data_IF_623076245829
#
_entry.id   IF_623076245829
#
_cell.length_a   1.000
_cell.length_b   1.000
_cell.length_c   1.000
_cell.angle_alpha   90.00
_cell.angle_beta   90.00
_cell.angle_gamma   90.00
#
_symmetry.space_group_name_H-M   'P 1'
#
loop_
_entity.id
_entity.type
_entity.pdbx_description
1 polymer ?
#
# COMPACT_ATOMS: atom_id res chain seq x y z
N UNK A 1 -15.69 -6.10 29.77
CA UNK A 1 -16.12 -5.16 30.95
C UNK A 1 -14.35 -4.39 31.22
N UNK A 2 -13.95 -4.24 30.36
CA UNK A 2 -12.24 -3.29 30.23
C UNK A 2 -12.52 -2.19 29.31
N UNK A 3 -13.15 -2.02 28.42
CA UNK A 3 -13.39 -1.02 27.56
C UNK A 3 -14.37 -0.04 27.53
N UNK A 4 -15.11 -0.40 28.42
CA UNK A 4 -15.86 1.08 28.94
C UNK A 4 -15.71 2.03 29.70
N UNK A 5 -14.72 1.82 30.91
CA UNK A 5 -14.08 2.84 31.36
C UNK A 5 -12.52 3.81 31.10
N UNK A 6 -12.02 3.38 29.88
CA UNK A 6 -11.61 4.76 29.18
C UNK A 6 -11.24 5.97 28.48
N UNK A 7 -13.43 5.51 28.35
CA UNK A 7 -14.08 7.06 27.92
C UNK A 7 -14.76 7.60 29.06
N UNK A 8 -14.86 7.19 30.05
CA UNK A 8 -15.18 7.71 30.89
C UNK A 8 -14.22 8.75 31.81
N UNK A 9 -12.89 8.85 31.74
CA UNK A 9 -11.64 9.69 32.37
C UNK A 9 -11.26 10.60 31.87
N UNK A 10 -11.69 10.81 30.37
CA UNK A 10 -11.04 12.15 29.69
C UNK A 10 -12.59 12.75 29.60
N UNK A 11 -13.24 13.16 30.43
CA UNK A 11 -14.22 14.50 29.83
C UNK A 11 -14.49 14.92 32.07
N UNK A 12 -13.43 14.76 33.02
CA UNK A 12 -13.43 15.04 34.22
C UNK A 12 -12.16 15.92 34.69
N UNK A 13 -11.54 17.04 33.38
CA UNK A 13 -10.55 17.55 33.82
C UNK A 13 -9.97 18.59 33.11
N UNK A 14 -11.33 19.82 32.38
CA UNK A 14 -10.81 21.16 32.11
C UNK A 14 -10.43 21.80 32.88
N UNK A 15 -9.40 22.43 33.85
CA UNK A 15 -8.85 23.68 34.37
C UNK A 15 -9.76 24.47 33.48
N UNK A 16 -11.04 25.42 34.14
CA UNK A 16 -11.03 26.71 33.71
C UNK A 16 -10.41 28.05 33.71
N UNK A 17 -9.42 28.20 32.39
CA UNK A 17 -8.46 28.78 32.41
C UNK A 17 -9.59 30.16 32.25
N UNK A 18 -9.71 30.60 33.13
CA UNK A 18 -10.60 32.33 33.05
C UNK A 18 -9.49 32.93 32.15
N UNK A 19 -10.52 33.74 31.04
CA UNK A 19 -10.13 34.77 30.49
C UNK A 19 -9.38 35.95 31.17
N UNK A 20 -7.90 36.11 31.65
CA UNK A 20 -7.45 36.90 32.03
C UNK A 20 -6.64 37.90 30.54
N UNK A 21 -7.84 39.27 30.42
CA UNK A 21 -7.54 40.05 30.23
C UNK A 21 -6.38 40.27 29.85
N UNK A 22 -5.50 40.05 28.94
CA UNK A 22 -3.66 41.13 29.23
C UNK A 22 -4.06 42.37 29.57
N UNK A 23 -3.97 42.93 30.24
CA UNK A 23 -3.56 44.25 30.57
C UNK A 23 -2.75 44.71 29.34
N UNK A 24 -2.80 45.42 28.88
CA UNK A 24 -2.28 46.22 27.38
C UNK A 24 -1.06 46.90 28.39
N UNK A 25 0.06 46.48 28.83
CA UNK A 25 0.85 47.19 29.20
C UNK A 25 1.96 46.97 27.90
N UNK A 26 1.77 48.37 26.91
CA UNK A 26 2.38 48.40 25.72
C UNK A 26 3.54 49.12 26.20
N UNK A 27 4.79 47.92 26.33
CA UNK A 27 6.25 48.35 26.11
C UNK A 27 6.51 48.46 24.50
N UNK A 28 6.50 49.66 23.94
CA UNK A 28 6.46 49.77 22.70
C UNK A 28 7.85 49.35 22.49
N UNK A 29 8.52 48.30 22.34
CA UNK A 29 9.86 48.41 21.45
C UNK A 29 9.75 49.24 20.50
N UNK A 30 10.37 50.10 20.96
CA UNK A 30 10.92 51.25 19.52
C UNK A 30 11.97 50.44 18.43
N UNK A 31 11.03 49.44 18.02
CA UNK A 31 12.48 49.66 16.31
C UNK A 31 12.90 51.05 15.74
N UNK A 32 14.00 51.03 15.96
CA UNK A 32 14.91 51.95 15.11
C UNK A 32 14.44 52.55 13.23
N UNK A 33 12.92 52.79 13.05
CA UNK A 33 12.94 53.32 11.47
C UNK A 33 12.51 54.50 11.48
N UNK A 34 13.49 55.45 10.68
CA UNK A 34 13.55 57.06 10.21
C UNK A 34 12.47 57.46 10.28
N UNK A 35 11.51 58.38 11.04
CA UNK A 35 10.72 59.09 11.03
C UNK A 35 10.63 60.37 11.73
N UNK A 36 10.58 61.53 10.65
CA UNK A 36 10.84 62.65 11.15
C UNK A 36 9.47 63.19 12.25
N UNK A 37 9.54 63.49 13.03
CA UNK A 37 8.23 63.98 13.57
C UNK A 37 8.37 64.04 15.22
N UNK A 38 8.22 65.56 15.72
CA UNK A 38 8.25 66.26 16.84
C UNK A 38 7.42 66.63 17.46
N UNK A 39 7.52 66.07 18.75
CA UNK A 39 6.60 66.55 19.82
C UNK A 39 7.64 66.90 21.24
N UNK A 40 7.12 67.95 21.63
CA UNK A 40 8.24 68.48 23.03
C UNK A 40 7.60 67.75 24.35
N UNK A 41 8.75 66.77 24.99
CA UNK A 41 9.07 67.90 26.19
C UNK A 41 8.17 67.98 27.24
N UNK A 42 7.76 67.11 28.82
CA UNK A 42 8.84 66.98 29.36
C UNK A 42 8.90 65.66 30.38
N UNK A 43 8.69 64.66 30.40
CA UNK A 43 8.81 63.20 31.02
C UNK A 43 9.06 62.00 31.22
N UNK A 44 9.89 61.93 29.20
CA UNK A 44 10.21 61.27 28.85
C UNK A 44 12.16 60.86 29.28
N UNK A 45 12.78 62.39 29.72
CA UNK A 45 13.68 61.94 29.93
C UNK A 45 14.25 61.31 31.77
N UNK A 46 13.52 61.43 32.57
CA UNK A 46 13.54 60.41 33.74
C UNK A 46 13.33 59.07 33.43
N UNK A 47 12.48 58.41 32.03
CA UNK A 47 12.63 57.10 32.20
C UNK A 47 14.04 56.76 31.10
N UNK A 48 14.64 57.77 30.66
CA UNK A 48 15.68 56.73 30.06
C UNK A 48 16.98 56.99 31.01
N UNK A 49 16.82 57.93 32.29
CA UNK A 49 17.72 57.88 33.23
C UNK A 49 18.21 56.47 34.39
N UNK A 50 17.07 55.70 34.20
CA UNK A 50 16.97 53.37 34.77
C UNK A 50 17.59 52.64 33.58
N UNK A 51 17.56 53.26 32.58
CA UNK A 51 17.54 52.14 31.16
C UNK A 51 18.69 51.25 31.60
N UNK A 52 20.12 52.36 31.87
CA UNK A 52 21.24 51.40 32.04
C UNK A 52 21.63 51.16 33.27
N UNK A 53 20.73 50.90 34.21
CA UNK A 53 20.80 50.19 35.76
C UNK A 53 19.84 49.17 35.56
N UNK A 54 18.89 49.07 34.23
CA UNK A 54 18.19 47.13 34.06
C UNK A 54 19.51 46.27 33.56
N UNK A 55 19.65 45.33 34.58
CA UNK A 55 20.22 44.06 33.87
C UNK A 55 19.25 43.59 32.55
N UNK A 56 19.09 44.32 31.59
CA UNK A 56 18.28 43.38 30.38
C UNK A 56 19.15 42.58 29.99
N UNK A 57 18.18 41.15 29.41
CA UNK A 57 18.68 40.44 28.74
C UNK A 57 19.40 40.95 26.85
N UNK A 58 21.17 40.63 27.06
CA UNK A 58 20.98 40.53 25.71
C UNK A 58 21.32 39.53 24.36
N UNK A 59 21.61 39.56 23.68
CA UNK A 59 21.44 37.61 22.38
C UNK A 59 21.62 38.71 21.59
N UNK A 60 22.87 37.75 20.41
CA UNK A 60 22.92 38.00 19.02
C UNK A 60 21.78 36.74 18.78
N UNK A 61 21.57 36.33 19.53
CA UNK A 61 20.33 35.35 18.49
C UNK A 61 19.22 36.09 17.88
N UNK A 62 18.86 36.07 16.66
CA UNK A 62 17.83 37.18 16.08
C UNK A 62 16.43 36.41 16.07
N UNK A 63 15.61 37.37 16.34
CA UNK A 63 14.35 37.16 17.14
C UNK A 63 13.49 36.91 16.05
N UNK A 64 13.61 36.65 14.29
CA UNK A 64 13.01 36.03 13.48
C UNK A 64 13.83 34.88 12.81
N UNK A 65 13.45 33.92 13.11
CA UNK A 65 13.52 32.43 11.82
C UNK A 65 14.33 33.17 10.66
N UNK A 66 15.26 32.14 10.23
CA UNK A 66 15.81 32.70 9.03
C UNK A 66 16.05 31.24 8.73
N UNK A 67 14.57 30.28 8.35
CA UNK A 67 15.19 28.96 7.78
C UNK A 67 16.25 29.09 6.74
N UNK A 68 16.31 29.60 5.66
CA UNK A 68 16.89 29.43 4.27
C UNK A 68 18.34 29.29 4.45
N UNK A 69 19.11 30.35 5.16
CA UNK A 69 20.48 30.15 5.68
C UNK A 69 20.88 29.55 6.70
N UNK A 70 19.39 29.11 8.21
CA UNK A 70 20.51 28.43 9.31
C UNK A 70 19.96 27.02 8.96
N UNK A 71 18.72 26.44 7.75
CA UNK A 71 18.50 24.96 7.94
C UNK A 71 20.27 24.24 7.18
N UNK A 72 20.24 24.64 6.07
CA UNK A 72 21.64 24.02 5.62
C UNK A 72 22.44 23.77 6.52
N UNK A 73 23.01 25.30 7.18
CA UNK A 73 23.98 25.07 8.26
C UNK A 73 23.94 23.70 9.42
N UNK A 74 22.92 23.62 9.83
CA UNK A 74 22.22 22.79 10.62
C UNK A 74 22.39 21.31 10.14
N UNK A 75 21.87 21.34 8.92
CA UNK A 75 22.08 20.25 8.20
C UNK A 75 23.45 19.76 7.97
N UNK A 76 24.59 20.90 7.31
CA UNK A 76 25.69 20.41 8.05
C UNK A 76 26.72 20.15 9.24
N UNK A 77 26.22 20.66 10.13
CA UNK A 77 26.89 20.66 11.34
C UNK A 77 26.28 19.05 12.13
N UNK A 78 25.11 18.58 11.42
CA UNK A 78 24.84 16.96 11.89
C UNK A 78 25.49 16.45 11.34
N UNK A 79 25.78 16.26 10.05
CA UNK A 79 26.49 15.88 9.37
C UNK A 79 28.04 15.77 9.45
N UNK A 80 28.88 16.74 9.53
CA UNK A 80 30.12 16.49 10.39
C UNK A 80 30.06 15.96 11.87
N UNK A 81 28.75 15.95 12.49
CA UNK A 81 28.83 15.46 13.92
C UNK A 81 28.66 14.23 13.54
N UNK A 82 28.25 13.25 12.80
CA UNK A 82 28.03 12.07 12.28
C UNK A 82 29.53 11.67 11.76
N UNK A 83 30.10 12.59 11.06
CA UNK A 83 31.99 12.10 10.93
C UNK A 83 32.85 11.44 11.69
N UNK A 84 32.41 12.87 12.38
CA UNK A 84 33.32 13.44 13.98
C UNK A 84 33.42 11.86 15.00
N UNK A 85 32.06 11.41 15.15
CA UNK A 85 31.81 10.38 15.82
C UNK A 85 32.18 8.96 15.41
N UNK A 86 32.36 8.99 13.99
CA UNK A 86 33.28 7.23 13.76
C UNK A 86 34.51 7.64 14.04
N UNK A 87 35.24 8.75 13.81
CA UNK A 87 36.79 8.56 14.53
C UNK A 87 36.90 8.88 15.94
N UNK A 88 35.82 9.43 16.39
CA UNK A 88 36.28 9.62 18.00
C UNK A 88 35.79 8.26 18.90
N UNK A 89 35.09 7.64 18.22
CA UNK A 89 34.37 6.59 19.04
C UNK A 89 34.88 5.21 18.43
N UNK A 90 36.42 4.75 18.08
CA UNK A 90 36.67 3.85 17.17
C UNK A 90 36.95 2.54 18.47
N UNK A 91 36.32 1.54 18.18
CA UNK A 91 36.81 0.60 19.25
C UNK A 91 35.57 0.47 20.24
N UNK A 92 34.29 1.36 20.14
CA UNK A 92 33.21 1.18 20.72
C UNK A 92 32.29 0.33 20.50
N UNK A 93 31.14 0.02 20.75
CA UNK A 93 30.16 -0.93 20.21
C UNK A 93 29.39 0.07 19.72
N UNK A 94 29.04 -0.94 18.31
CA UNK A 94 28.50 0.40 16.84
C UNK A 94 26.95 -0.37 17.31
N UNK A 95 26.35 1.33 17.49
CA UNK A 95 24.99 0.65 17.34
C UNK A 95 23.79 0.89 15.61
N UNK A 96 23.15 -0.03 15.42
CA UNK A 96 23.14 0.07 13.60
C UNK A 96 22.20 -0.07 13.65
N UNK A 97 21.44 0.72 13.09
CA UNK A 97 20.06 1.26 12.29
C UNK A 97 20.43 0.92 10.51
N UNK A 98 19.65 -0.53 11.04
CA UNK A 98 19.27 -0.46 9.17
C UNK A 98 18.43 -0.12 8.51
N UNK A 99 18.50 1.06 7.55
CA UNK A 99 17.51 1.59 6.57
C UNK A 99 16.66 0.71 5.75
N UNK A 100 15.49 0.51 5.52
CA UNK A 100 14.32 0.13 4.76
C UNK A 100 14.25 1.39 3.71
N UNK A 101 14.79 0.16 2.24
CA UNK A 101 15.63 1.37 1.14
C UNK A 101 13.93 1.69 0.50
N UNK A 102 14.04 2.88 0.70
CA UNK A 102 12.76 3.77 -0.66
C UNK A 102 13.13 3.18 -2.15
N UNK A 103 12.06 2.91 -2.32
CA UNK A 103 11.75 2.79 -3.86
C UNK A 103 12.56 3.74 -4.85
N UNK A 104 13.16 3.58 -5.59
CA UNK A 104 13.86 4.44 -6.80
C UNK A 104 12.92 5.02 -7.42
N UNK A 105 11.81 5.60 -7.31
CA UNK A 105 10.67 5.71 -8.18
C UNK A 105 9.70 6.97 -7.37
N UNK A 106 10.78 8.27 -8.52
CA UNK A 106 9.43 9.38 -8.21
C UNK A 106 9.58 10.26 -7.15
N UNK A 107 9.10 11.25 -6.86
CA UNK A 107 9.90 12.37 -5.79
C UNK A 107 9.08 11.95 -4.37
N UNK A 108 9.69 12.83 -3.32
CA UNK A 108 9.61 12.07 -2.14
C UNK A 108 8.24 12.67 -1.31
N UNK A 109 7.13 11.99 -0.39
CA UNK A 109 5.97 12.49 -0.04
C UNK A 109 5.96 12.30 1.38
N UNK A 110 5.08 12.98 2.19
CA UNK A 110 5.32 12.81 3.26
C UNK A 110 5.15 11.58 4.25
N UNK A 111 5.17 10.28 3.68
CA UNK A 111 5.65 9.19 4.26
C UNK A 111 6.88 8.84 4.58
N UNK A 112 7.82 9.56 3.39
CA UNK A 112 9.37 8.89 3.13
C UNK A 112 9.77 10.14 4.27
N UNK A 113 8.99 11.48 4.80
CA UNK A 113 9.59 12.35 5.73
C UNK A 113 9.47 11.65 6.95
N UNK A 114 7.82 11.08 7.37
CA UNK A 114 7.95 10.39 8.57
C UNK A 114 8.48 9.50 8.50
N UNK A 115 8.67 8.62 8.22
CA UNK A 115 9.73 7.49 8.46
C UNK A 115 11.15 7.93 8.51
N UNK A 116 11.58 8.91 7.49
CA UNK A 116 12.92 9.24 7.59
C UNK A 116 13.72 10.19 8.76
N UNK A 117 12.23 10.88 9.11
CA UNK A 117 12.89 11.99 10.49
C UNK A 117 12.60 11.21 11.39
N UNK A 118 12.31 9.89 11.98
CA UNK A 118 12.10 9.28 13.24
C UNK A 118 12.78 8.23 13.28
N UNK A 119 13.67 8.10 12.01
CA UNK A 119 14.97 7.24 11.86
C UNK A 119 16.16 8.26 12.55
N UNK A 120 16.38 9.25 11.99
CA UNK A 120 17.48 10.38 11.98
C UNK A 120 17.13 10.86 13.57
N UNK A 121 15.71 10.74 14.12
CA UNK A 121 15.52 11.27 15.47
C UNK A 121 16.48 10.17 16.55
N UNK A 122 16.34 8.75 15.59
CA UNK A 122 16.97 8.07 17.10
C UNK A 122 18.64 7.77 16.98
N UNK A 123 19.01 8.19 15.40
CA UNK A 123 20.17 8.08 15.17
C UNK A 123 21.13 9.67 15.88
N UNK A 124 20.26 10.60 16.02
CA UNK A 124 20.68 11.93 16.42
C UNK A 124 20.96 10.90 18.33
N UNK A 125 19.66 10.95 18.67
CA UNK A 125 19.82 10.13 19.73
C UNK A 125 21.00 9.32 20.75
N UNK A 126 21.17 8.56 19.96
CA UNK A 126 22.30 7.36 20.13
C UNK A 126 23.20 7.81 19.88
N UNK A 127 23.47 9.03 19.19
CA UNK A 127 25.18 9.85 18.83
C UNK A 127 25.26 10.86 20.00
N UNK A 128 24.19 11.38 20.79
CA UNK A 128 23.98 12.37 21.86
C UNK A 128 24.30 11.20 23.02
N UNK A 129 24.04 9.94 23.49
CA UNK A 129 24.00 9.38 24.04
C UNK A 129 25.86 9.10 24.36
N UNK A 130 26.69 9.12 23.19
CA UNK A 130 28.03 8.76 23.52
C UNK A 130 28.47 7.57 22.59
N UNK A 131 27.15 6.79 21.93
CA UNK A 131 27.00 5.90 20.84
C UNK A 131 27.78 5.61 19.89
N UNK A 132 29.07 4.57 19.28
CA UNK A 132 29.02 4.74 17.83
C UNK A 132 27.85 4.29 16.81
N UNK A 133 27.30 5.09 15.61
CA UNK A 133 26.27 4.62 15.18
C UNK A 133 26.73 4.61 13.75
N UNK A 134 26.08 3.46 13.03
CA UNK A 134 25.98 3.18 11.83
C UNK A 134 24.55 3.69 11.13
N UNK A 135 24.27 4.53 10.16
CA UNK A 135 22.94 4.96 9.70
C UNK A 135 23.50 4.93 7.93
N UNK A 136 23.33 3.51 7.35
CA UNK A 136 23.53 3.87 6.09
C UNK A 136 22.39 3.41 4.95
N UNK A 137 21.72 4.50 4.17
CA UNK A 137 20.68 4.94 3.22
C UNK A 137 21.05 3.57 2.43
N UNK A 138 19.63 3.34 2.31
CA UNK A 138 19.69 2.63 0.52
C UNK A 138 18.74 2.84 0.08
N UNK A 139 18.72 2.35 -1.09
CA UNK A 139 17.41 2.29 -2.41
C UNK A 139 17.15 0.99 -3.31
N UNK A 140 16.11 0.72 -3.50
CA UNK A 140 15.33 -0.13 -4.20
C UNK A 140 15.69 0.10 -5.54
N UNK A 141 16.55 -0.59 -6.30
CA UNK A 141 16.72 -0.10 -7.91
C UNK A 141 16.34 -1.30 -9.18
N UNK A 142 15.09 -2.10 -8.33
CA UNK A 142 14.75 -2.90 -9.31
C UNK A 142 13.32 -3.18 -9.30
N UNK A 143 12.94 -3.81 -10.38
CA UNK A 143 11.47 -3.74 -10.67
C UNK A 143 10.10 -2.93 -11.58
N UNK A 144 9.06 -3.27 -11.67
CA UNK A 144 8.18 -3.07 -12.77
C UNK A 144 8.47 -1.31 -12.84
N UNK A 145 7.91 -0.71 -12.22
CA UNK A 145 7.73 0.48 -12.10
C UNK A 145 8.62 1.28 -12.40
N UNK A 146 10.50 1.02 -12.32
CA UNK A 146 11.11 1.49 -13.12
C UNK A 146 11.50 1.37 -14.71
N UNK A 147 11.34 -0.01 -15.05
CA UNK A 147 11.64 -0.70 -16.14
C UNK A 147 9.97 -0.11 -16.74
N UNK A 148 9.21 0.37 -16.29
CA UNK A 148 8.09 1.11 -17.22
C UNK A 148 8.30 2.81 -17.30
N UNK A 149 8.84 3.33 -16.64
CA UNK A 149 9.35 4.75 -16.84
C UNK A 149 10.79 4.48 -17.86
N UNK A 150 12.04 3.47 -17.77
CA UNK A 150 12.79 3.22 -18.82
C UNK A 150 11.53 3.33 -20.03
N UNK A 151 10.89 2.54 -20.38
CA UNK A 151 10.35 2.34 -21.71
C UNK A 151 9.56 3.65 -21.90
N UNK A 152 8.94 4.29 -21.07
CA UNK A 152 8.34 5.61 -21.38
C UNK A 152 9.00 6.64 -21.69
N UNK A 153 10.76 6.77 -21.13
CA UNK A 153 11.67 7.60 -21.90
C UNK A 153 12.08 7.09 -23.52
N UNK A 154 12.09 5.82 -23.43
CA UNK A 154 12.46 5.41 -24.73
C UNK A 154 11.70 5.46 -25.70
N UNK A 155 10.84 5.55 -25.61
CA UNK A 155 9.55 6.00 -26.64
C UNK A 155 9.50 7.07 -26.88
N UNK A 156 9.61 8.14 -25.65
CA UNK A 156 9.57 9.75 -26.03
C UNK A 156 10.58 10.28 -26.98
N UNK A 157 11.88 9.98 -26.64
CA UNK A 157 13.27 10.00 -27.73
C UNK A 157 12.82 9.39 -28.93
N UNK A 158 12.43 8.32 -29.39
CA UNK A 158 11.95 7.65 -30.47
C UNK A 158 10.94 8.83 -31.28
N UNK A 159 10.29 9.41 -30.50
CA UNK A 159 9.35 9.60 -31.07
C UNK A 159 7.75 9.21 -31.72
N UNK A 160 6.86 9.63 -32.09
CA UNK A 160 5.47 9.03 -32.00
C UNK A 160 5.40 8.15 -33.53
N UNK A 161 6.74 8.14 -34.11
CA UNK A 161 6.83 7.91 -35.52
C UNK A 161 7.44 6.14 -35.34
N UNK A 162 7.51 5.56 -34.36
CA UNK A 162 8.03 4.41 -33.99
C UNK A 162 7.05 3.31 -33.25
N UNK A 163 6.07 4.01 -33.99
CA UNK A 163 4.29 2.65 -33.48
C UNK A 163 4.59 1.50 -34.62
N UNK A 164 5.50 1.15 -35.16
CA UNK A 164 5.30 0.18 -36.62
C UNK A 164 6.86 -0.44 -36.79
N UNK A 165 7.67 -0.81 -35.54
CA UNK A 165 8.48 -1.55 -35.45
C UNK A 165 7.87 -3.15 -35.31
N UNK A 166 8.01 -3.41 -35.88
CA UNK A 166 7.11 -5.29 -35.73
C UNK A 166 7.49 -5.67 -34.10
N UNK A 167 6.26 -5.86 -33.62
CA UNK A 167 6.13 -6.43 -31.94
C UNK A 167 6.31 -7.70 -32.47
N UNK A 168 7.65 -8.54 -32.42
CA UNK A 168 7.50 -9.70 -32.89
C UNK A 168 7.85 -10.75 -31.27
N UNK A 169 8.55 -10.07 -30.30
CA UNK A 169 8.98 -10.88 -29.07
C UNK A 169 8.01 -11.08 -27.90
N UNK A 170 8.02 -12.47 -27.79
CA UNK A 170 6.91 -12.86 -26.52
C UNK A 170 7.00 -12.78 -25.36
N UNK A 171 8.57 -11.58 -25.23
CA UNK A 171 8.72 -10.82 -23.89
C UNK A 171 8.70 -9.53 -23.77
N UNK A 172 8.17 -8.24 -22.56
CA UNK A 172 7.94 -7.26 -22.50
C UNK A 172 8.64 -6.76 -23.23
N UNK A 173 10.08 -7.24 -23.49
CA UNK A 173 10.83 -6.04 -24.41
C UNK A 173 10.76 -5.59 -26.00
N UNK A 174 10.35 -7.22 -26.25
CA UNK A 174 9.99 -7.39 -27.72
C UNK A 174 8.48 -7.11 -28.49
N UNK A 175 7.77 -7.03 -27.43
CA UNK A 175 6.74 -6.29 -28.02
C UNK A 175 6.44 -4.71 -28.05
N UNK A 176 7.74 -3.97 -27.39
CA UNK A 176 7.83 -2.52 -27.03
C UNK A 176 8.96 -1.94 -28.00
N UNK A 177 9.06 -3.33 -28.53
CA UNK A 177 10.68 -2.72 -29.78
C UNK A 177 11.91 -2.43 -29.29
N UNK A 178 12.37 -3.17 -27.94
CA UNK A 178 13.45 -2.87 -27.08
C UNK A 178 13.48 -3.77 -26.79
N UNK A 179 15.15 -4.06 -26.46
CA UNK A 179 15.55 -5.31 -26.38
C UNK A 179 15.77 -5.48 -24.68
N UNK A 180 15.84 -6.78 -23.86
CA UNK A 180 15.26 -6.52 -22.95
C UNK A 180 16.46 -6.02 -21.70
N UNK A 181 18.48 -6.14 -22.49
CA UNK A 181 19.30 -5.14 -21.81
C UNK A 181 19.02 -3.48 -22.47
N UNK A 182 18.16 -3.53 -23.16
CA UNK A 182 18.15 -1.56 -23.48
C UNK A 182 17.10 -0.99 -22.58
N UNK A 183 16.42 -1.92 -22.12
CA UNK A 183 15.91 -1.48 -21.33
C UNK A 183 16.30 -1.37 -19.75
N UNK A 184 17.04 -2.16 -19.38
CA UNK A 184 18.29 -2.12 -18.42
C UNK A 184 18.80 -1.55 -18.14
N UNK A 185 19.52 -1.41 -19.74
CA UNK A 185 20.53 -0.01 -19.51
C UNK A 185 19.66 1.63 -19.25
N UNK A 186 18.84 1.20 -19.87
CA UNK A 186 17.88 3.09 -19.07
C UNK A 186 17.03 2.89 -17.82
N UNK A 187 16.93 1.91 -17.26
CA UNK A 187 16.71 1.54 -16.09
C UNK A 187 17.70 2.55 -15.00
N UNK A 188 18.74 2.08 -15.69
CA UNK A 188 19.69 2.44 -14.64
C UNK A 188 20.13 3.91 -14.69
N UNK A 189 20.26 4.68 -15.93
CA UNK A 189 20.37 5.72 -15.94
C UNK A 189 19.00 6.43 -15.20
N UNK A 190 17.69 5.76 -15.28
CA UNK A 190 16.37 6.60 -14.43
C UNK A 190 16.56 6.26 -12.85
N UNK A 191 17.35 5.61 -12.68
CA UNK A 191 17.64 5.19 -11.55
C UNK A 191 18.63 5.48 -10.35
N UNK A 192 20.18 6.32 -11.44
CA UNK A 192 20.66 7.25 -11.11
C UNK A 192 20.59 8.71 -10.74
N UNK A 193 19.03 9.01 -11.44
CA UNK A 193 18.83 10.53 -11.89
C UNK A 193 17.81 10.70 -10.74
N UNK A 194 17.13 9.36 -10.10
CA UNK A 194 16.14 9.34 -9.15
C UNK A 194 16.48 9.45 -8.01
N UNK A 195 17.94 8.55 -7.55
CA UNK A 195 18.59 8.41 -6.09
C UNK A 195 19.58 10.04 -6.00
N UNK A 196 19.97 10.24 -7.08
CA UNK A 196 20.16 12.13 -7.10
C UNK A 196 19.59 13.11 -6.33
N UNK A 197 17.93 12.69 -6.80
CA UNK A 197 17.43 14.19 -6.55
C UNK A 197 16.47 13.49 -5.05
N UNK A 198 16.27 12.57 -4.71
CA UNK A 198 15.59 11.48 -3.48
C UNK A 198 16.93 11.94 -2.63
N UNK A 199 18.12 11.70 -2.50
CA UNK A 199 19.25 11.89 -1.61
C UNK A 199 19.45 14.04 -1.21
N UNK A 200 19.18 14.31 -2.48
CA UNK A 200 19.65 16.08 -2.20
C UNK A 200 18.13 16.51 -1.03
N UNK A 201 16.92 15.64 -1.64
CA UNK A 201 15.47 16.23 -0.65
C UNK A 201 16.04 15.92 0.68
N UNK A 202 16.80 14.27 0.74
CA UNK A 202 16.94 13.96 2.10
C UNK A 202 17.85 14.71 3.18
N UNK A 203 19.37 15.13 2.34
CA UNK A 203 19.74 16.13 2.90
C UNK A 203 19.54 17.14 3.40
N UNK A 204 18.38 17.77 2.28
CA UNK A 204 17.86 19.39 2.44
C UNK A 204 16.82 18.97 3.83
N UNK A 205 16.31 17.98 3.95
CA UNK A 205 15.56 17.58 5.52
C UNK A 205 16.57 17.17 6.59
N UNK A 206 17.77 17.56 6.24
CA UNK A 206 18.61 17.97 7.77
C UNK A 206 18.82 15.84 8.10
N UNK A 207 18.75 15.30 7.73
CA UNK A 207 18.51 13.56 7.75
C UNK A 207 20.66 13.56 7.55
N UNK A 208 20.34 12.97 8.87
CA UNK A 208 21.97 12.32 8.97
C UNK A 208 22.16 10.83 8.93
N UNK A 209 22.95 10.95 7.84
CA UNK A 209 23.19 9.63 7.59
C UNK A 209 25.00 9.27 6.91
N UNK A 210 24.97 7.93 6.14
CA UNK A 210 26.46 8.03 5.37
C UNK A 210 25.82 7.78 3.88
N UNK A 211 25.89 9.45 3.98
CA UNK A 211 25.55 9.64 2.69
C UNK A 211 26.54 9.49 0.99
N UNK A 212 28.05 8.71 1.84
CA UNK A 212 29.00 8.52 0.88
C UNK A 212 28.77 7.06 0.52
N UNK A 213 28.26 6.44 1.32
CA UNK A 213 28.30 4.95 0.65
C UNK A 213 26.99 4.28 0.94
N UNK A 214 25.88 4.89 -0.06
CA UNK A 214 24.73 4.07 -0.05
C UNK A 214 25.12 2.63 -0.21
N UNK A 215 23.78 2.14 0.02
CA UNK A 215 23.65 0.92 -0.55
C UNK A 215 22.11 0.83 -1.52
N UNK A 216 22.78 0.19 -2.73
CA UNK A 216 21.84 0.06 -4.19
C UNK A 216 21.53 -1.37 -4.36
N UNK A 217 20.42 -2.08 -4.19
CA UNK A 217 20.14 -3.21 -4.69
C UNK A 217 20.49 -3.96 -6.25
N UNK A 218 20.71 -2.44 -6.77
CA UNK A 218 21.54 -2.83 -8.13
C UNK A 218 22.97 -3.26 -8.18
N UNK A 219 23.40 -3.19 -6.81
CA UNK A 219 24.73 -3.45 -6.47
C UNK A 219 25.35 -5.00 -6.86
N UNK A 220 26.86 -4.85 -7.40
CA UNK A 220 26.94 -6.43 -7.48
C UNK A 220 27.01 -7.13 -6.37
N UNK A 221 27.88 -6.42 -5.32
CA UNK A 221 27.79 -7.49 -4.17
C UNK A 221 26.79 -7.80 -3.60
N UNK A 222 25.43 -6.61 -3.55
CA UNK A 222 24.17 -7.08 -2.96
C UNK A 222 23.47 -8.20 -3.80
N UNK A 223 23.68 -8.27 -5.08
CA UNK A 223 23.15 -9.33 -5.87
C UNK A 223 23.57 -10.39 -5.38
N UNK A 224 24.90 -10.34 -5.67
CA UNK A 224 25.76 -11.87 -5.43
C UNK A 224 24.92 -12.45 -3.72
N UNK A 225 24.98 -11.09 -2.69
CA UNK A 225 24.46 -11.81 -1.16
C UNK A 225 23.16 -12.36 -1.49
N UNK A 226 22.28 -11.60 -2.34
CA UNK A 226 20.44 -11.99 -2.69
C UNK A 226 21.18 -13.63 -3.32
N UNK A 227 21.74 -13.69 -4.37
CA UNK A 227 21.62 -15.02 -4.88
C UNK A 227 22.59 -16.27 -3.86
N UNK A 228 23.37 -15.82 -3.05
CA UNK A 228 23.92 -16.92 -2.14
C UNK A 228 22.89 -16.70 -1.11
N UNK A 229 21.92 -15.68 -0.39
CA UNK A 229 20.85 -16.52 0.22
C UNK A 229 19.92 -17.12 0.08
N UNK A 230 19.68 -17.04 -1.74
CA UNK A 230 18.46 -18.05 -2.21
C UNK A 230 19.17 -19.37 -2.15
N UNK A 231 20.37 -19.51 -2.49
CA UNK A 231 20.63 -20.88 -2.67
C UNK A 231 20.36 -21.59 -1.19
N UNK A 232 21.03 -20.91 -0.23
CA UNK A 232 21.03 -20.93 1.08
C UNK A 232 19.58 -21.50 1.15
N UNK A 233 18.66 -21.03 1.02
CA UNK A 233 17.07 -21.28 1.19
C UNK A 233 16.58 -22.67 0.10
N UNK A 234 17.39 -22.89 -0.88
CA UNK A 234 17.21 -23.56 -2.00
C UNK A 234 17.80 -25.20 -0.81
N UNK A 235 19.23 -25.13 -0.84
CA UNK A 235 19.87 -26.02 0.09
C UNK A 235 19.02 -26.55 1.29
N UNK A 236 18.32 -25.53 2.12
CA UNK A 236 17.54 -25.80 3.06
C UNK A 236 16.28 -26.48 2.90
N UNK A 237 16.24 -26.63 1.32
CA UNK A 237 14.74 -27.60 1.01
C UNK A 237 13.16 -26.48 1.04
N UNK A 238 13.42 -24.84 1.70
CA UNK A 238 12.81 -24.46 1.86
C UNK A 238 12.08 -23.64 0.18
N UNK A 239 11.78 -23.75 -0.65
CA UNK A 239 11.83 -23.84 -1.93
C UNK A 239 10.88 -24.63 -2.81
N UNK A 240 9.73 -24.57 -3.11
CA UNK A 240 8.53 -25.23 -3.70
C UNK A 240 7.81 -24.24 -4.96
N UNK A 241 7.97 -24.87 -6.03
CA UNK A 241 8.03 -25.13 -7.08
C UNK A 241 6.44 -24.99 -6.98
N UNK A 242 5.04 -24.19 -7.32
CA UNK A 242 3.51 -24.61 -7.75
C UNK A 242 3.25 -23.77 -8.47
N UNK A 243 1.69 -23.89 -8.92
CA UNK A 243 1.04 -23.09 -9.51
C UNK A 243 0.36 -22.27 -8.93
N UNK A 244 0.02 -20.81 -8.58
CA UNK A 244 -0.76 -20.09 -8.05
C UNK A 244 -1.76 -19.04 -8.04
N UNK A 245 -2.75 -18.94 -8.04
CA UNK A 245 -3.71 -17.35 -8.97
C UNK A 245 -3.37 -16.69 -8.30
N UNK A 246 -2.95 -15.32 -9.48
CA UNK A 246 -1.94 -14.37 -8.85
C UNK A 246 -3.28 -13.46 -10.13
N UNK A 247 -2.77 -11.82 -9.12
CA UNK A 247 -3.69 -11.16 -10.11
C UNK A 247 -2.17 -10.95 -11.43
N UNK A 248 -3.06 -11.02 -12.88
CA UNK A 248 -2.32 -10.89 -13.97
C UNK A 248 -3.04 -9.76 -15.08
N UNK A 249 -1.62 -8.90 -15.63
CA UNK A 249 -2.33 -7.86 -15.96
C UNK A 249 -2.08 -8.38 -17.61
N UNK A 250 -3.27 -8.74 -18.63
CA UNK A 250 -2.88 -9.18 -20.00
C UNK A 250 -2.52 -7.85 -21.01
N UNK A 251 -2.12 -6.23 -20.26
CA UNK A 251 -1.72 -5.43 -20.89
C UNK A 251 -0.16 -5.73 -20.78
N UNK A 252 0.31 -5.81 -19.65
CA UNK A 252 2.03 -5.88 -19.12
C UNK A 252 2.88 -7.16 -19.19
N UNK A 253 1.11 -8.18 -19.53
CA UNK A 253 1.88 -9.72 -19.49
C UNK A 253 2.45 -10.42 -18.68
N UNK A 254 2.21 -9.49 -16.89
CA UNK A 254 2.94 -9.91 -16.04
C UNK A 254 2.08 -10.07 -14.86
N UNK A 255 2.58 -10.86 -13.83
CA UNK A 255 1.83 -10.40 -12.52
C UNK A 255 1.98 -9.40 -11.66
N UNK A 256 0.97 -9.43 -11.28
CA UNK A 256 0.64 -7.86 -10.46
C UNK A 256 1.04 -7.89 -9.24
N UNK A 257 0.98 -7.20 -7.94
CA UNK A 257 1.31 -7.00 -6.44
C UNK A 257 0.15 -6.23 -6.38
N UNK A 258 -0.90 -6.69 -5.18
CA UNK A 258 -1.90 -6.07 -4.75
C UNK A 258 -1.44 -4.30 -4.72
N UNK A 259 -0.56 -3.73 -4.38
CA UNK A 259 0.35 -2.76 -4.03
C UNK A 259 -0.10 -1.70 -5.30
N UNK A 260 -0.09 -2.32 -6.85
CA UNK A 260 0.27 -1.85 -7.92
C UNK A 260 -1.54 -2.13 -8.32
N UNK A 261 -2.41 -2.15 -7.72
CA UNK A 261 -3.92 -2.04 -8.46
C UNK A 261 -4.78 -0.89 -7.82
N UNK A 262 -5.23 -0.55 -8.75
CA UNK A 262 -5.84 0.79 -8.80
C UNK A 262 -7.57 0.40 -9.04
N UNK A 263 -8.48 0.46 -8.17
CA UNK A 263 -9.94 0.06 -8.46
C UNK A 263 -10.65 1.11 -9.28
N UNK A 264 -10.67 0.99 -10.54
CA UNK A 264 -12.04 2.00 -11.29
C UNK A 264 -14.00 1.19 -11.27
N UNK A 265 -14.17 2.18 -10.34
CA UNK A 265 -15.44 2.69 -9.85
C UNK A 265 -16.10 2.46 -11.14
N UNK A 266 -15.68 2.87 -12.13
CA UNK A 266 -16.67 2.93 -13.30
C UNK A 266 -16.90 1.54 -14.59
N UNK A 267 -16.44 0.77 -14.38
CA UNK A 267 -16.32 -0.81 -14.33
C UNK A 267 -17.66 -0.89 -14.38
N UNK A 268 -18.05 -1.57 -15.34
CA UNK A 268 -18.99 -2.76 -15.79
C UNK A 268 -18.90 -4.11 -15.99
N UNK A 269 -19.55 -5.14 -15.00
CA UNK A 269 -19.22 -5.87 -15.41
C UNK A 269 -20.42 -7.01 -15.91
N UNK A 270 -20.59 -8.07 -16.86
CA UNK A 270 -21.62 -8.61 -17.21
C UNK A 270 -21.42 -9.98 -16.08
N UNK A 271 -22.60 -9.96 -15.10
CA UNK A 271 -23.45 -11.00 -14.64
C UNK A 271 -24.30 -11.69 -15.40
N UNK A 272 -24.48 -12.79 -15.19
CA UNK A 272 -25.08 -14.62 -15.12
C UNK A 272 -25.66 -15.21 -14.03
N UNK A 273 -26.64 -15.81 -14.11
CA UNK A 273 -27.28 -16.92 -13.66
C UNK A 273 -27.39 -18.36 -15.36
N UNK A 274 -26.72 -19.24 -13.69
CA UNK A 274 -26.57 -20.68 -14.78
C UNK A 274 -27.01 -21.42 -13.91
N UNK A 275 -27.77 -22.56 -14.65
CA UNK A 275 -28.65 -23.68 -13.92
C UNK A 275 -27.55 -24.75 -14.45
N UNK A 276 -26.71 -25.24 -13.30
CA UNK A 276 -26.51 -26.71 -13.08
C UNK A 276 -27.35 -27.79 -13.42
N UNK A 277 -27.70 -28.60 -13.96
CA UNK A 277 -28.51 -30.14 -13.78
C UNK A 277 -27.95 -31.05 -12.37
N UNK A 278 -28.64 -31.52 -11.86
CA UNK A 278 -27.90 -32.36 -10.69
C UNK A 278 -28.13 -33.72 -11.49
N UNK A 279 -27.33 -34.38 -11.43
CA UNK A 279 -27.32 -36.24 -12.05
C UNK A 279 -27.89 -36.89 -11.12
N UNK A 280 -27.42 -36.33 -9.43
CA UNK A 280 -27.16 -37.21 -8.47
C UNK A 280 -27.63 -36.73 -7.05
N UNK A 281 -28.62 -36.02 -7.10
CA UNK A 281 -29.22 -35.83 -6.01
C UNK A 281 -28.58 -36.25 -4.22
N UNK A 282 -28.65 -35.62 -3.17
CA UNK A 282 -28.10 -36.14 -1.67
C UNK A 282 -29.12 -37.08 -1.61
N UNK A 283 -29.74 -37.73 -0.07
CA UNK A 283 -31.16 -38.22 0.45
C UNK A 283 -31.96 -37.31 0.74
N UNK A 284 -31.39 -35.98 1.48
CA UNK A 284 -32.06 -35.38 1.75
C UNK A 284 -32.88 -34.47 0.47
N UNK A 285 -32.30 -34.00 -0.34
CA UNK A 285 -32.64 -33.08 -1.31
C UNK A 285 -33.27 -34.45 -2.09
N UNK A 286 -33.52 -35.45 -2.02
CA UNK A 286 -34.25 -36.45 -2.95
C UNK A 286 -35.64 -35.92 -1.96
N UNK A 287 -35.59 -35.70 -0.71
CA UNK A 287 -36.92 -36.43 -0.06
C UNK A 287 -37.50 -34.93 -0.06
N UNK A 288 -37.01 -33.88 -1.05
CA UNK A 288 -37.69 -32.83 -0.45
C UNK A 288 -38.37 -32.66 -2.31
N UNK A 289 -37.51 -32.90 -3.32
CA UNK A 289 -37.88 -33.29 -4.83
C UNK A 289 -38.94 -34.03 -5.14
N UNK A 290 -38.89 -35.14 -3.92
CA UNK A 290 -39.87 -36.48 -4.79
C UNK A 290 -38.86 -37.61 -5.69
N UNK A 291 -38.76 -38.50 -5.58
CA UNK A 291 -38.59 -39.77 -6.47
C UNK A 291 -38.34 -39.84 -7.97
N UNK A 292 -39.46 -38.91 -8.37
CA UNK A 292 -40.09 -38.56 -9.79
C UNK A 292 -38.68 -37.70 -10.67
N UNK A 293 -37.59 -38.30 -10.92
CA UNK A 293 -36.59 -37.91 -11.69
C UNK A 293 -36.01 -37.01 -11.81
N UNK A 294 -34.31 -37.32 -11.26
CA UNK A 294 -33.36 -36.21 -10.65
C UNK A 294 -32.79 -34.91 -12.16
N UNK A 295 -33.51 -35.32 -12.92
CA UNK A 295 -33.42 -34.70 -14.46
C UNK A 295 -33.84 -33.33 -14.11
N UNK A 296 -34.60 -33.12 -13.59
CA UNK A 296 -35.55 -31.75 -13.05
C UNK A 296 -34.76 -30.65 -12.71
N UNK A 297 -33.83 -30.73 -11.52
CA UNK A 297 -33.03 -30.15 -10.63
C UNK A 297 -31.74 -29.22 -10.83
N UNK A 298 -31.91 -28.53 -11.06
CA UNK A 298 -31.06 -27.20 -11.32
C UNK A 298 -29.89 -26.19 -9.95
N UNK A 299 -28.61 -26.45 -9.67
CA UNK A 299 -28.17 -25.87 -8.94
C UNK A 299 -28.10 -24.39 -9.33
N UNK A 300 -28.19 -23.56 -9.05
CA UNK A 300 -28.67 -21.53 -9.52
C UNK A 300 -27.37 -21.25 -9.49
N UNK A 301 -26.57 -21.27 -9.93
CA UNK A 301 -24.89 -20.23 -10.09
C UNK A 301 -25.27 -19.03 -10.53
N UNK A 302 -24.44 -17.86 -9.80
CA UNK A 302 -24.32 -16.48 -10.12
C UNK A 302 -23.34 -16.32 -10.21
N UNK A 303 -22.65 -15.84 -11.37
CA UNK A 303 -20.89 -15.09 -10.98
C UNK A 303 -21.11 -13.90 -12.41
N UNK A 304 -19.62 -13.14 -12.08
CA UNK A 304 -20.23 -11.62 -12.45
C UNK A 304 -18.43 -12.35 -13.48
N UNK A 305 -18.30 -13.11 -13.76
CA UNK A 305 -17.09 -13.66 -14.67
C UNK A 305 -17.50 -14.71 -15.36
N UNK A 306 -18.71 -14.12 -16.51
CA UNK A 306 -18.95 -15.85 -17.22
C UNK A 306 -17.62 -16.15 -17.80
N UNK A 307 -16.59 -15.70 -18.35
CA UNK A 307 -15.29 -16.40 -18.78
C UNK A 307 -14.68 -17.32 -17.82
N UNK A 308 -15.18 -17.50 -16.57
CA UNK A 308 -14.70 -18.60 -15.60
C UNK A 308 -15.54 -19.59 -15.55
N UNK A 309 -16.76 -19.58 -16.02
CA UNK A 309 -17.63 -21.04 -16.10
C UNK A 309 -17.27 -22.24 -17.27
N UNK A 310 -16.41 -21.60 -17.89
CA UNK A 310 -15.98 -23.40 -18.66
C UNK A 310 -14.55 -23.90 -18.15
N UNK A 311 -13.76 -22.74 -16.67
CA UNK A 311 -13.04 -23.57 -16.04
C UNK A 311 -13.84 -24.27 -14.51
N UNK A 312 -14.68 -24.02 -14.68
CA UNK A 312 -15.66 -24.58 -13.50
C UNK A 312 -14.82 -26.18 -13.05
N UNK A 313 -14.49 -25.72 -11.70
CA UNK A 313 -14.08 -27.23 -11.05
C UNK A 313 -15.26 -27.94 -10.13
N UNK A 314 -15.80 -27.05 -9.56
CA UNK A 314 -16.89 -27.40 -8.40
C UNK A 314 -18.13 -26.37 -7.95
N UNK A 315 -18.88 -26.82 -7.42
CA UNK A 315 -19.39 -25.90 -7.10
C UNK A 315 -19.64 -26.04 -5.38
N UNK A 316 -19.29 -24.93 -4.20
CA UNK A 316 -18.76 -24.70 -3.10
C UNK A 316 -20.35 -24.34 -2.66
N UNK A 317 -20.32 -25.44 -1.22
CA UNK A 317 -21.89 -24.86 -0.49
C UNK A 317 -21.42 -24.87 1.05
N UNK A 318 -21.59 -23.58 1.41
CA UNK A 318 -21.30 -23.12 2.74
C UNK A 318 -22.48 -24.03 4.12
N UNK A 319 -21.95 -25.11 4.31
CA UNK A 319 -22.63 -25.95 5.38
C UNK A 319 -23.58 -25.57 6.38
N UNK A 320 -23.54 -24.43 7.14
CA UNK A 320 -24.28 -23.58 8.26
C UNK A 320 -25.50 -23.00 7.32
N UNK A 321 -25.56 -22.78 6.13
CA UNK A 321 -26.52 -21.58 5.00
C UNK A 321 -27.83 -22.91 5.00
N UNK A 322 -28.90 -22.20 5.03
CA UNK A 322 -30.15 -22.86 4.16
C UNK A 322 -30.19 -22.27 2.83
N UNK A 323 -30.81 -23.85 1.69
CA UNK A 323 -31.20 -23.67 0.45
C UNK A 323 -32.18 -23.90 0.36
N UNK A 324 -32.76 -22.72 -0.53
CA UNK A 324 -34.73 -23.01 -0.99
C UNK A 324 -34.70 -23.98 -2.29
N UNK A 325 -35.21 -24.98 -2.27
CA UNK A 325 -35.96 -25.84 -3.19
C UNK A 325 -36.90 -25.34 -4.07
N UNK A 326 -36.97 -24.55 -4.62
CA UNK A 326 -37.99 -23.68 -5.51
C UNK A 326 -38.70 -24.41 -7.02
N UNK A 327 -39.76 -24.73 -7.00
CA UNK A 327 -40.49 -24.45 -8.51
C UNK A 327 -40.46 -23.49 -9.12
N UNK A 328 -40.12 -23.41 -10.48
CA UNK A 328 -41.07 -22.40 -11.14
C UNK A 328 -41.22 -22.79 -12.91
N UNK A 329 -42.05 -22.76 -13.08
CA UNK A 329 -42.82 -23.15 -14.60
C UNK A 329 -42.04 -24.41 -15.07
N UNK A 330 -42.58 -25.32 -13.94
CA UNK A 330 -42.04 -26.94 -14.03
C UNK A 330 -40.86 -27.40 -13.75
N UNK A 331 -39.91 -26.37 -13.39
CA UNK A 331 -38.29 -26.58 -13.46
C UNK A 331 -37.77 -26.49 -11.70
N UNK A 332 -37.46 -27.66 -11.19
CA UNK A 332 -36.75 -27.10 -9.95
C UNK A 332 -35.75 -26.49 -9.55
N UNK A 333 -35.23 -25.62 -8.75
CA UNK A 333 -33.83 -25.01 -8.75
C UNK A 333 -33.49 -24.73 -7.01
N UNK A 334 -32.46 -25.00 -6.78
CA UNK A 334 -31.55 -24.92 -5.41
C UNK A 334 -30.77 -23.23 -5.47
N UNK A 335 -31.45 -22.31 -4.38
CA UNK A 335 -30.85 -21.17 -4.66
C UNK A 335 -30.68 -21.28 -2.93
N UNK A 336 -29.56 -20.31 -2.52
CA UNK A 336 -29.30 -19.90 -1.20
C UNK A 336 -30.68 -19.37 -0.53
N UNK A 337 -31.51 -19.42 0.71
CA UNK A 337 -32.45 -18.93 0.77
C UNK A 337 -32.63 -17.58 0.81
N UNK A 338 -31.81 -17.05 1.83
CA UNK A 338 -31.40 -15.39 1.74
C UNK A 338 -31.13 -14.39 0.35
N UNK A 339 -31.06 -15.60 -0.73
CA UNK A 339 -30.94 -14.62 -1.78
C UNK A 339 -31.98 -15.05 -3.03
N UNK A 340 -33.01 -15.92 -2.63
CA UNK A 340 -34.17 -16.21 -3.20
C UNK A 340 -34.93 -15.07 -3.63
N UNK A 341 -35.63 -14.43 -2.93
CA UNK A 341 -36.64 -13.01 -3.13
C UNK A 341 -35.18 -12.11 -4.28
N UNK A 342 -34.29 -11.73 -4.45
CA UNK A 342 -32.97 -11.22 -5.26
C UNK A 342 -33.67 -11.93 -6.49
N UNK A 343 -32.92 -12.93 -6.52
CA UNK A 343 -33.07 -14.23 -7.59
C UNK A 343 -34.28 -13.96 -8.28
N UNK A 344 -35.44 -14.23 -7.78
CA UNK A 344 -36.65 -13.85 -8.13
C UNK A 344 -37.10 -12.43 -9.04
N UNK A 345 -36.40 -11.49 -8.80
CA UNK A 345 -36.76 -10.14 -8.80
C UNK A 345 -36.08 -9.86 -10.22
N UNK A 346 -34.84 -10.45 -9.84
CA UNK A 346 -33.47 -10.25 -11.33
C UNK A 346 -33.97 -11.26 -12.67
N UNK A 347 -34.49 -12.31 -11.93
CA UNK A 347 -34.89 -13.37 -13.27
C UNK A 347 -36.42 -13.05 -13.56
N UNK A 348 -37.08 -12.19 -12.73
CA UNK A 348 -38.79 -12.24 -13.56
C UNK A 348 -39.85 -12.67 -12.86
N UNK A 349 -39.23 -13.88 -12.36
CA UNK A 349 -39.89 -15.19 -11.81
C UNK A 349 -41.47 -14.76 -11.04
N UNK A 350 -42.34 -15.27 -11.81
CA UNK A 350 -43.64 -14.61 -10.94
C UNK A 350 -44.37 -16.17 -10.06
N UNK A 351 -44.24 -17.25 -11.03
CA UNK A 351 -44.95 -18.54 -10.54
C UNK A 351 -43.99 -19.35 -9.41
N UNK A 352 -43.46 -18.84 -8.01
CA UNK A 352 -42.50 -19.69 -7.63
C UNK A 352 -43.05 -20.82 -6.46
N UNK A 353 -43.24 -21.49 -6.24
CA UNK A 353 -43.23 -22.68 -4.92
C UNK A 353 -42.01 -23.32 -4.17
N UNK A 354 -42.19 -22.49 -2.98
CA UNK A 354 -40.99 -23.06 -2.12
C UNK A 354 -41.37 -24.93 -1.44
N UNK A 355 -40.67 -25.47 -2.29
CA UNK A 355 -40.80 -26.97 -1.87
C UNK A 355 -40.27 -27.56 -0.35
N UNK A 356 -39.21 -26.75 0.07
CA UNK A 356 -38.80 -26.68 1.36
C UNK A 356 -37.32 -26.66 1.27
N UNK A 357 -36.69 -26.53 2.22
CA UNK A 357 -35.24 -26.10 2.26
C UNK A 357 -34.46 -27.29 2.82
N UNK A 358 -33.34 -27.24 2.63
CA UNK A 358 -32.05 -28.18 2.51
C UNK A 358 -30.85 -27.30 3.30
N UNK A 359 -30.37 -27.83 4.01
CA UNK A 359 -28.81 -27.32 5.07
C UNK A 359 -28.05 -27.42 3.62
N UNK A 360 -26.55 -26.73 4.10
CA UNK A 360 -25.73 -26.80 2.95
C UNK A 360 -25.00 -27.93 3.35
N UNK A 361 -24.69 -28.41 4.38
CA UNK A 361 -24.51 -29.84 5.12
C UNK A 361 -24.95 -31.57 4.23
N UNK A 362 -26.60 -30.96 4.35
CA UNK A 362 -26.74 -32.41 3.76
C UNK A 362 -27.39 -31.94 1.98
N UNK A 363 -26.64 -31.31 1.31
CA UNK A 363 -26.32 -31.02 -0.47
C UNK A 363 -24.69 -31.67 -0.27
N UNK A 364 -24.24 -32.16 0.46
CA UNK A 364 -22.84 -33.05 0.26
C UNK A 364 -23.27 -34.04 -0.41
N UNK A 365 -22.19 -34.29 -1.47
CA UNK A 365 -22.38 -36.03 -1.77
C UNK A 365 -23.55 -35.77 -3.32
N UNK A 366 -23.87 -34.63 -3.50
CA UNK A 366 -25.06 -34.35 -4.47
C UNK A 366 -24.22 -34.06 -6.16
N UNK A 367 -24.38 -34.35 -7.19
CA UNK A 367 -23.63 -34.50 -8.39
C UNK A 367 -23.97 -33.43 -9.28
N UNK A 368 -23.31 -32.96 -10.06
CA UNK A 368 -24.28 -32.21 -11.28
C UNK A 368 -23.34 -32.12 -12.00
N UNK A 369 -24.13 -31.57 -13.37
CA UNK A 369 -23.31 -31.76 -14.99
C UNK A 369 -23.27 -30.16 -15.11
N UNK A 370 -21.79 -30.48 -15.49
CA UNK A 370 -21.66 -28.93 -16.25
C UNK A 370 -22.72 -28.72 -17.31
N UNK A 371 -23.41 -26.96 -17.48
CA UNK A 371 -23.91 -27.10 -18.72
C UNK A 371 -23.02 -27.16 -20.09
N UNK A 372 -21.88 -26.49 -20.15
CA UNK A 372 -21.11 -26.73 -21.20
C UNK A 372 -20.63 -28.15 -21.78
N UNK A 373 -20.07 -28.95 -21.28
CA UNK A 373 -19.80 -30.01 -21.85
C UNK A 373 -19.96 -31.22 -21.16
N UNK A 374 -21.05 -32.60 -22.02
CA UNK A 374 -21.53 -33.30 -21.68
C UNK A 374 -20.67 -34.80 -21.94
N UNK A 375 -19.47 -34.90 -20.77
CA UNK A 375 -18.52 -35.90 -20.79
C UNK A 375 -19.08 -36.98 -19.90
N UNK A 376 -19.92 -37.26 -19.55
CA UNK A 376 -20.73 -38.62 -18.63
C UNK A 376 -20.49 -38.39 -17.19
N UNK A 377 -19.29 -38.07 -16.88
CA UNK A 377 -19.34 -37.93 -15.45
C UNK A 377 -19.41 -36.38 -14.70
N UNK A 378 -20.52 -36.90 -13.97
CA UNK A 378 -20.88 -35.47 -12.67
C UNK A 378 -20.13 -35.02 -11.93
N UNK A 379 -19.62 -33.67 -11.51
CA UNK A 379 -18.92 -33.05 -10.67
C UNK A 379 -19.44 -33.17 -9.56
N UNK A 380 -18.81 -33.08 -8.40
CA UNK A 380 -19.66 -33.29 -6.93
C UNK A 380 -19.25 -31.56 -6.42
N UNK A 381 -20.55 -31.23 -5.40
CA UNK A 381 -20.64 -30.63 -4.70
C UNK A 381 -19.96 -30.36 -3.70
N UNK A 382 -18.50 -29.16 -3.07
CA UNK A 382 -17.47 -29.41 -2.27
C UNK A 382 -17.95 -28.73 -0.98
N UNK A 383 -17.39 -28.74 0.07
CA UNK A 383 -17.42 -27.89 1.23
C UNK A 383 -16.87 -26.95 0.71
N UNK A 384 -17.17 -25.79 0.87
CA UNK A 384 -16.42 -24.74 1.19
C UNK A 384 -15.79 -23.99 2.29
N UNK A 385 -14.26 -23.82 2.52
CA UNK A 385 -14.30 -23.26 3.63
C UNK A 385 -14.50 -22.08 4.07
N UNK A 386 -14.73 -21.85 5.22
CA UNK A 386 -15.67 -20.65 5.99
C UNK A 386 -14.48 -19.55 5.47
N UNK A 387 -14.85 -18.57 4.78
CA UNK A 387 -13.86 -17.37 4.14
C UNK A 387 -13.41 -16.57 5.72
#
# INVERSE_FOLDING_TARGET
MMLSRLSQLAAKSRPVLGRARPSRLLATGVSKQGGKGGAEGEDSSAFKAYSDTLNLPTTGFPMRPNAKEREPLLAKAFQDTYEKQWREREGRETYVLHDGPPYANGDLHCGHALNKILKDTVVKHQIMQGKRVSFIPGWDCHGLPIELKAVERMKARQGENAAAAEAGGSDFGGRLGFSAIDICNEAKVVVDEVIKSQRSEFERWGITADWSNPYLTLAPSVEAAEIETFLRMYDAGLLERSERPTLFSPATSTALAEAEIEYNNVHRSTSVYVGFPIVKASPRLESVVGSSGSDSVKLVIWTTTPWTLPANSAVAVNEDMSYAVVNHAGEKYVVATDCLERVIAELGWTDVNVMGNVSGRELLGTHYRRPQWDNGSGDSIWRGKPC
#
